data_IF_018224932137
#
_entry.id   IF_018224932137
#
_cell.length_a   1.000
_cell.length_b   1.000
_cell.length_c   1.000
_cell.angle_alpha   90.00
_cell.angle_beta   90.00
_cell.angle_gamma   90.00
#
_symmetry.space_group_name_H-M   'P 1'
#
loop_
_entity.id
_entity.type
_entity.pdbx_description
1 polymer ?
#
# COMPACT_ATOMS: atom_id res chain seq x y z
N UNK A 1 -1.73 5.60 8.00
CA UNK A 1 -2.93 6.74 7.03
C UNK A 1 -3.63 5.77 6.87
N UNK A 2 -4.71 6.57 7.38
CA UNK A 2 -6.43 5.67 6.33
C UNK A 2 -6.60 6.11 5.42
N UNK A 3 -7.81 5.65 4.49
CA UNK A 3 -8.36 5.61 3.17
C UNK A 3 -9.08 6.80 2.70
N UNK A 4 -10.03 6.59 4.38
CA UNK A 4 -10.72 8.02 4.41
C UNK A 4 -10.40 9.23 4.23
N UNK A 5 -9.07 9.85 4.59
CA UNK A 5 -8.04 10.62 4.61
C UNK A 5 -8.57 11.74 5.70
N UNK A 6 -9.15 11.32 6.98
CA UNK A 6 -9.17 11.77 8.17
C UNK A 6 -8.67 12.99 8.51
N UNK A 7 -7.55 12.59 8.48
CA UNK A 7 -5.64 13.29 8.59
C UNK A 7 -5.35 14.17 8.07
N UNK A 8 -5.85 14.46 6.58
CA UNK A 8 -5.70 15.50 5.60
C UNK A 8 -6.54 16.44 6.06
N UNK A 9 -5.40 17.71 7.01
CA UNK A 9 -6.24 19.14 7.35
C UNK A 9 -5.22 19.93 6.42
N UNK A 10 -4.95 21.13 7.29
CA UNK A 10 -5.01 22.40 6.64
C UNK A 10 -3.69 22.18 5.78
N UNK A 11 -3.10 21.78 5.88
CA UNK A 11 -1.49 21.38 5.29
C UNK A 11 -1.62 20.95 3.94
N UNK A 12 -2.98 20.14 3.15
CA UNK A 12 -3.30 20.08 1.68
C UNK A 12 -4.60 20.85 2.30
N UNK A 13 -4.99 21.74 1.60
CA UNK A 13 -6.56 22.31 1.66
C UNK A 13 -6.58 22.12 0.39
N UNK A 14 -6.11 22.16 -0.88
CA UNK A 14 -7.02 21.51 -2.17
C UNK A 14 -7.25 20.17 -2.55
N UNK A 15 -6.32 19.20 -1.53
CA UNK A 15 -6.89 17.52 -1.37
C UNK A 15 -8.44 17.63 -0.50
N UNK A 16 -8.00 18.89 0.69
CA UNK A 16 -9.68 18.18 1.59
C UNK A 16 -10.33 18.59 0.41
N UNK A 17 -10.59 19.71 -0.15
CA UNK A 17 -11.61 20.42 -1.02
C UNK A 17 -11.81 19.63 -1.38
N UNK A 18 -11.60 18.85 -2.53
CA UNK A 18 -11.68 18.04 -3.32
C UNK A 18 -12.22 16.43 -2.80
N UNK A 19 -12.07 15.79 -1.78
CA UNK A 19 -12.47 15.01 -1.15
C UNK A 19 -14.18 15.34 -0.38
N UNK A 20 -13.99 17.08 0.14
CA UNK A 20 -15.27 16.91 0.77
C UNK A 20 -16.66 17.33 -0.23
N UNK A 21 -15.87 17.13 -1.66
CA UNK A 21 -16.96 17.64 -2.78
C UNK A 21 -16.92 15.66 -3.17
N UNK A 22 -18.70 16.00 -3.58
CA UNK A 22 -19.19 14.20 -3.72
C UNK A 22 -18.64 13.65 -5.04
N UNK A 23 -18.52 14.35 -6.07
CA UNK A 23 -18.14 13.43 -7.03
C UNK A 23 -16.49 13.48 -7.04
N UNK A 24 -15.71 14.59 -6.33
CA UNK A 24 -14.18 13.92 -6.85
C UNK A 24 -13.84 12.34 -5.68
N UNK A 25 -15.14 12.40 -4.19
CA UNK A 25 -14.81 11.31 -3.61
C UNK A 25 -15.35 10.21 -3.81
N UNK A 26 -16.46 10.23 -5.10
CA UNK A 26 -16.82 8.79 -5.63
C UNK A 26 -15.66 8.84 -6.66
N UNK A 27 -15.18 9.63 -7.12
CA UNK A 27 -14.04 9.38 -8.52
C UNK A 27 -12.72 8.85 -7.47
N UNK A 28 -12.31 9.33 -6.64
CA UNK A 28 -11.59 8.92 -5.25
C UNK A 28 -11.86 7.25 -5.07
N UNK A 29 -12.77 6.86 -4.57
CA UNK A 29 -12.99 5.76 -4.07
C UNK A 29 -13.34 4.83 -5.38
N UNK A 30 -13.58 5.35 -6.50
CA UNK A 30 -13.41 4.28 -7.93
C UNK A 30 -11.85 4.02 -8.19
N UNK A 31 -11.37 5.08 -7.60
CA UNK A 31 -9.50 4.63 -8.21
C UNK A 31 -9.25 4.04 -7.23
N UNK A 32 -9.23 4.03 -6.33
CA UNK A 32 -9.10 3.13 -5.25
C UNK A 32 -9.34 1.76 -5.05
N UNK A 33 -10.51 1.19 -5.37
CA UNK A 33 -11.02 0.11 -6.28
C UNK A 33 -10.21 -0.44 -7.85
N UNK A 34 -10.09 0.53 -8.63
CA UNK A 34 -9.44 0.17 -9.72
C UNK A 34 -8.00 -0.59 -10.17
N UNK A 35 -7.35 0.64 -8.59
CA UNK A 35 -5.48 0.45 -8.07
C UNK A 35 -5.75 -1.29 -7.49
N UNK A 36 -6.72 -1.31 -6.52
CA UNK A 36 -6.55 -2.55 -5.78
C UNK A 36 -6.72 -3.70 -6.28
N UNK A 37 -7.94 -3.68 -7.52
CA UNK A 37 -8.31 -4.78 -7.92
C UNK A 37 -7.40 -4.71 -9.22
N UNK A 38 -6.51 -4.20 -9.85
CA UNK A 38 -5.67 -4.74 -11.22
C UNK A 38 -4.15 -4.31 -10.30
N UNK A 39 -4.10 -2.97 -10.09
CA UNK A 39 -2.10 -2.98 -10.26
C UNK A 39 -1.88 -3.37 -8.91
N UNK A 40 -2.18 -3.18 -7.67
CA UNK A 40 -2.03 -3.49 -6.26
C UNK A 40 -2.44 -4.45 -5.48
N UNK A 41 -2.73 -5.82 -6.30
CA UNK A 41 -3.10 -6.96 -5.87
C UNK A 41 -1.98 -7.47 -4.86
N UNK A 42 -2.39 -8.14 -4.11
CA UNK A 42 -1.46 -8.56 -2.91
C UNK A 42 -0.70 -9.97 -3.66
N UNK A 43 -1.51 -10.21 -3.98
CA UNK A 43 -0.63 -11.36 -5.10
C UNK A 43 0.62 -10.56 -6.24
N UNK A 44 0.24 -10.11 -6.98
CA UNK A 44 1.44 -9.10 -7.54
C UNK A 44 2.64 -8.21 -6.56
N UNK A 45 2.19 -7.91 -5.83
CA UNK A 45 3.02 -6.75 -4.70
C UNK A 45 4.16 -8.01 -4.45
N UNK A 46 3.27 -9.28 -3.71
CA UNK A 46 4.22 -10.30 -3.15
C UNK A 46 5.35 -10.50 -4.20
N UNK A 47 4.58 -10.98 -4.96
CA UNK A 47 5.64 -11.97 -6.19
C UNK A 47 6.71 -11.03 -6.74
N UNK A 48 5.93 -9.85 -6.45
CA UNK A 48 7.12 -8.47 -6.46
C UNK A 48 8.57 -8.38 -6.25
N UNK A 49 7.98 -8.55 -4.59
CA UNK A 49 8.39 -7.96 -3.74
C UNK A 49 9.57 -9.39 -3.81
N UNK A 50 9.08 -10.36 -3.27
CA UNK A 50 9.76 -11.81 -3.30
C UNK A 50 10.80 -11.71 -4.70
N UNK A 51 10.64 -11.68 -5.77
CA UNK A 51 11.70 -11.49 -7.15
C UNK A 51 12.89 -10.39 -6.86
N UNK A 52 12.35 -9.57 -6.33
CA UNK A 52 13.44 -8.15 -6.24
C UNK A 52 14.71 -8.70 -4.84
N UNK A 53 13.95 -9.16 -3.47
CA UNK A 53 14.57 -9.82 -3.17
C UNK A 53 15.24 -10.87 -3.21
N UNK A 54 15.05 -12.06 -3.86
CA UNK A 54 15.93 -12.87 -4.58
C UNK A 54 16.74 -12.68 -5.11
N UNK A 55 16.90 -11.12 -5.47
CA UNK A 55 17.96 -11.03 -6.75
C UNK A 55 18.88 -10.59 -5.77
N UNK A 56 18.01 -9.15 -4.43
CA UNK A 56 19.15 -8.45 -3.35
C UNK A 56 20.32 -9.24 -2.44
N UNK A 57 19.35 -10.74 -2.08
CA UNK A 57 20.10 -11.82 -1.13
C UNK A 57 21.22 -11.87 -1.21
N UNK A 58 22.23 -12.29 -2.09
CA UNK A 58 23.59 -12.25 -2.28
C UNK A 58 24.35 -11.05 -1.36
N UNK A 59 23.93 -9.82 -1.91
CA UNK A 59 24.00 -8.69 -1.79
C UNK A 59 24.34 -8.01 -0.10
N UNK A 60 23.20 -8.17 0.12
CA UNK A 60 22.79 -7.82 0.97
C UNK A 60 22.76 -8.48 2.50
N UNK A 61 22.66 -9.66 2.02
CA UNK A 61 23.43 -11.17 2.93
C UNK A 61 24.94 -10.67 4.05
N UNK A 62 25.45 -9.95 3.41
CA UNK A 62 27.27 -9.59 3.50
C UNK A 62 26.78 -8.32 4.53
N UNK A 63 26.31 -7.65 4.76
CA UNK A 63 25.82 -6.47 4.52
C UNK A 63 25.33 -6.10 5.96
N UNK A 64 24.14 -6.67 5.79
CA UNK A 64 23.04 -6.76 7.35
C UNK A 64 22.98 -8.40 8.10
N UNK A 65 23.32 -9.45 7.25
CA UNK A 65 22.72 -10.63 7.59
C UNK A 65 21.75 -10.86 7.23
N UNK A 66 21.68 -12.39 6.75
CA UNK A 66 20.60 -13.00 6.58
C UNK A 66 19.16 -13.08 6.60
N UNK A 67 19.25 -13.25 8.12
CA UNK A 67 18.04 -13.76 8.96
C UNK A 67 17.37 -12.39 9.22
N UNK A 68 18.31 -10.94 9.39
CA UNK A 68 17.77 -9.21 9.09
C UNK A 68 16.97 -9.19 7.85
N UNK A 69 17.65 -9.69 6.50
CA UNK A 69 17.21 -9.21 5.72
C UNK A 69 15.92 -10.16 5.36
N UNK A 70 16.00 -11.20 6.03
CA UNK A 70 14.57 -11.91 5.65
C UNK A 70 13.61 -11.03 6.63
N UNK A 71 13.55 -10.96 7.72
CA UNK A 71 12.72 -10.10 8.69
C UNK A 71 12.10 -8.87 7.63
N UNK A 72 13.03 -8.10 7.69
CA UNK A 72 12.60 -7.09 6.26
C UNK A 72 12.02 -7.23 5.05
N UNK A 73 11.88 -8.63 4.54
CA UNK A 73 10.92 -8.82 3.27
C UNK A 73 9.76 -9.58 3.78
N UNK A 74 9.83 -10.68 5.09
CA UNK A 74 8.30 -9.99 5.77
C UNK A 74 7.50 -9.47 6.19
N UNK A 75 8.09 -7.95 6.75
CA UNK A 75 7.51 -7.12 7.00
C UNK A 75 6.55 -6.25 6.10
N UNK A 76 7.30 -6.01 5.08
CA UNK A 76 7.22 -5.72 3.55
C UNK A 76 5.92 -6.40 2.94
N UNK A 77 5.84 -7.75 3.37
CA UNK A 77 4.47 -8.76 2.70
C UNK A 77 3.53 -8.38 3.91
N UNK A 78 3.73 -8.63 4.69
CA UNK A 78 2.97 -8.21 5.79
C UNK A 78 1.84 -7.14 6.12
N UNK A 79 2.50 -5.74 5.53
CA UNK A 79 2.72 -4.61 4.87
C UNK A 79 1.24 -4.87 4.01
N UNK A 80 1.78 -5.54 2.94
CA UNK A 80 0.81 -5.80 1.34
C UNK A 80 -0.11 -6.32 1.83
N UNK A 81 -0.13 -7.48 2.93
CA UNK A 81 -1.64 -7.63 3.06
C UNK A 81 -2.46 -7.14 4.16
N UNK A 82 -1.86 -6.32 5.11
CA UNK A 82 -2.05 -5.36 5.85
C UNK A 82 -3.17 -4.20 5.40
N UNK A 83 -2.67 -3.84 4.07
CA UNK A 83 -2.73 -2.68 3.56
C UNK A 83 -4.19 -2.71 2.35
N UNK A 84 -4.10 -4.65 2.03
CA UNK A 84 -4.96 -4.62 1.00
C UNK A 84 -6.48 -5.30 1.89
N UNK A 85 -6.51 -5.78 3.26
CA UNK A 85 -7.28 -5.62 3.89
C UNK A 85 -8.07 -4.00 4.77
N UNK A 86 -7.15 -3.50 4.52
CA UNK A 86 -7.54 -1.77 5.20
C UNK A 86 -7.96 -1.44 3.54
N UNK A 87 -8.31 -1.78 2.58
CA UNK A 87 -8.66 -1.29 1.56
C UNK A 87 -10.04 -2.09 1.31
N UNK A 88 -10.18 -3.56 1.72
CA UNK A 88 -11.45 -4.09 1.33
C UNK A 88 -12.50 -3.43 2.42
N UNK A 89 -11.57 -3.09 3.86
CA UNK A 89 -12.90 -2.47 4.88
C UNK A 89 -12.87 -1.32 4.32
N UNK A 90 -12.27 -0.10 3.85
CA UNK A 90 -12.85 0.70 3.41
C UNK A 90 -13.93 1.34 2.05
N UNK A 91 -13.48 0.22 1.48
CA UNK A 91 -14.79 -0.04 -0.14
C UNK A 91 -16.30 -0.72 0.49
N UNK A 92 -16.12 -0.97 2.05
CA UNK A 92 -17.40 -1.94 2.38
C UNK A 92 -18.56 -0.68 2.76
N UNK A 93 -17.58 0.24 3.09
CA UNK A 93 -18.37 1.60 4.10
C UNK A 93 -19.17 1.99 3.23
#
# INVERSE_FOLDING_TARGET
VSLDKADVGDGWPLIRYLLDDPVYHAAYVSYVEQVSTDLFTPEKMAAKAQALAGLLAPYVAEEIGAEEYAQAVEQLLDFVETRAGAVAEFLAQ
#
